data_IF_740156732594
#
_entry.id   IF_740156732594
#
_cell.length_a   1.000
_cell.length_b   1.000
_cell.length_c   1.000
_cell.angle_alpha   90.00
_cell.angle_beta   90.00
_cell.angle_gamma   90.00
#
_symmetry.space_group_name_H-M   'P 1'
#
loop_
_entity.id
_entity.type
_entity.pdbx_description
1 polymer ?
#
# COMPACT_ATOMS: atom_id res chain seq x y z
N UNK A 1 -3.95 1.97 6.92
CA UNK A 1 -4.95 1.77 5.75
C UNK A 1 -6.28 2.79 5.69
N UNK A 2 -6.22 3.53 4.92
CA UNK A 2 -7.44 4.43 4.41
C UNK A 2 -8.46 3.80 3.89
N UNK A 3 -9.92 4.08 3.72
CA UNK A 3 -10.67 3.28 2.70
C UNK A 3 -10.64 3.93 1.69
N UNK A 4 -11.67 3.69 0.70
CA UNK A 4 -11.51 3.86 -1.02
C UNK A 4 -11.90 5.21 -0.94
N UNK A 5 -12.87 5.65 0.25
CA UNK A 5 -13.56 7.25 0.09
C UNK A 5 -12.52 8.26 1.06
N UNK A 6 -12.01 7.56 1.87
CA UNK A 6 -11.21 8.72 2.21
C UNK A 6 -9.86 9.15 1.39
N UNK A 7 -9.62 8.02 0.55
CA UNK A 7 -8.24 8.43 -0.67
C UNK A 7 -9.02 9.22 -1.15
N UNK A 8 -10.24 9.17 -2.07
CA UNK A 8 -10.64 10.35 -2.75
C UNK A 8 -10.39 11.27 -1.77
N UNK A 9 -10.56 12.05 -0.89
CA UNK A 9 -10.75 12.89 -0.66
C UNK A 9 -8.92 13.48 -0.08
N UNK A 10 -7.96 12.29 -0.25
CA UNK A 10 -6.51 13.12 -0.23
C UNK A 10 -6.11 13.67 -1.36
N UNK A 11 -5.36 14.85 -0.88
CA UNK A 11 -4.50 15.25 -2.06
C UNK A 11 -3.28 14.84 -2.77
N UNK A 12 -3.10 14.81 -3.88
CA UNK A 12 -2.17 14.18 -4.74
C UNK A 12 -0.97 13.39 -4.37
N UNK A 13 -0.54 15.32 -3.35
CA UNK A 13 0.73 15.35 -2.50
C UNK A 13 0.76 14.20 -1.54
N UNK A 14 -0.02 13.80 -0.84
CA UNK A 14 -0.89 13.15 0.14
C UNK A 14 -0.69 11.56 -0.23
N UNK A 15 -1.27 11.39 -1.19
CA UNK A 15 -1.56 10.55 -1.90
C UNK A 15 0.35 9.84 -2.47
N UNK A 16 0.99 10.23 -2.76
CA UNK A 16 2.14 9.65 -3.00
C UNK A 16 2.59 9.40 -1.63
N UNK A 17 2.75 9.92 -0.83
CA UNK A 17 2.95 9.63 0.75
C UNK A 17 2.61 8.38 0.84
N UNK A 18 1.63 8.61 0.80
CA UNK A 18 1.29 7.00 1.48
C UNK A 18 1.24 5.87 0.37
N UNK A 19 1.55 6.24 -0.90
CA UNK A 19 2.23 5.24 -1.76
C UNK A 19 3.06 4.85 -1.28
N UNK A 20 3.92 5.88 -1.16
CA UNK A 20 5.79 5.75 -0.58
C UNK A 20 5.72 4.49 0.51
N UNK A 21 4.81 4.89 1.73
CA UNK A 21 4.75 4.15 2.93
C UNK A 21 3.82 2.77 2.87
N UNK A 22 3.31 2.44 2.28
CA UNK A 22 2.81 1.23 1.20
C UNK A 22 3.87 0.85 0.65
N UNK A 23 4.71 1.01 -0.24
CA UNK A 23 5.83 0.65 -0.72
C UNK A 23 6.81 -0.09 0.48
N UNK A 24 7.17 0.94 0.94
CA UNK A 24 8.20 0.24 2.42
C UNK A 24 7.66 -0.87 2.70
N UNK A 25 6.44 -0.66 3.33
CA UNK A 25 5.73 -2.06 4.19
C UNK A 25 5.62 -3.17 3.09
N UNK A 26 5.16 -2.77 1.89
CA UNK A 26 5.15 -4.12 1.16
C UNK A 26 6.69 -4.73 0.53
N UNK A 27 7.52 -4.01 1.24
CA UNK A 27 9.23 -4.33 0.85
C UNK A 27 9.48 -4.83 1.88
N UNK A 28 9.62 -4.80 3.52
CA UNK A 28 9.35 -5.17 4.75
C UNK A 28 8.54 -6.38 4.64
N UNK A 29 7.49 -6.47 4.51
CA UNK A 29 6.47 -7.78 4.57
C UNK A 29 7.25 -8.56 3.54
N UNK A 30 7.21 -8.11 2.23
CA UNK A 30 8.17 -9.16 1.46
C UNK A 30 9.21 -9.67 1.71
N UNK A 31 10.05 -9.33 2.30
CA UNK A 31 11.34 -9.71 2.68
C UNK A 31 11.16 -10.70 3.71
N UNK A 32 10.22 -10.31 5.20
CA UNK A 32 9.84 -11.09 6.06
C UNK A 32 9.16 -12.34 5.53
N UNK A 33 8.83 -11.99 4.73
CA UNK A 33 7.66 -13.71 4.03
C UNK A 33 8.76 -14.36 3.26
N UNK A 34 9.47 -13.95 2.45
CA UNK A 34 11.04 -14.24 1.54
C UNK A 34 11.68 -15.30 2.82
N UNK A 35 12.32 -14.37 4.10
CA UNK A 35 13.29 -15.23 4.99
C UNK A 35 12.69 -16.42 5.58
N UNK A 36 11.17 -16.39 5.61
CA UNK A 36 10.27 -17.63 6.48
C UNK A 36 9.85 -16.64 8.10
N UNK A 37 10.06 -15.14 7.96
CA UNK A 37 10.32 -14.95 9.34
C UNK A 37 8.82 -14.77 9.80
N UNK A 38 7.54 -14.41 8.77
CA UNK A 38 6.42 -14.14 9.09
C UNK A 38 5.61 -15.12 7.94
N UNK A 39 4.76 -15.51 8.35
CA UNK A 39 3.58 -16.10 7.45
C UNK A 39 2.47 -14.85 6.96
N UNK A 40 2.94 -13.56 6.56
CA UNK A 40 2.38 -12.48 6.13
C UNK A 40 1.94 -12.24 4.75
N UNK A 41 1.69 -13.63 4.38
CA UNK A 41 1.23 -13.56 2.57
C UNK A 41 0.14 -12.69 2.50
N UNK A 42 -1.05 -12.76 3.72
CA UNK A 42 -2.46 -11.41 3.60
C UNK A 42 -1.96 -10.08 3.00
N UNK A 43 -1.02 -9.51 4.13
CA UNK A 43 -0.84 -8.44 4.36
C UNK A 43 0.30 -7.80 3.22
N UNK A 44 1.06 -8.72 2.51
CA UNK A 44 1.42 -8.73 0.77
C UNK A 44 -0.17 -8.05 -0.05
N UNK A 45 -0.85 -9.09 0.22
CA UNK A 45 -1.90 -8.65 -1.05
C UNK A 45 -2.81 -7.39 -0.72
N UNK A 46 -2.87 -7.58 0.97
CA UNK A 46 -3.94 -6.13 1.37
C UNK A 46 -2.76 -4.80 0.52
N UNK A 47 -1.39 -4.79 1.01
CA UNK A 47 -0.81 -3.43 0.74
C UNK A 47 -0.82 -3.11 -0.52
N UNK A 48 -0.63 -4.56 -1.44
CA UNK A 48 -0.39 -4.21 -3.13
C UNK A 48 -1.35 -3.94 -3.72
N UNK A 49 -3.16 -4.24 -3.00
CA UNK A 49 -4.37 -3.53 -3.56
C UNK A 49 -4.71 -2.01 -3.26
N UNK A 50 -4.03 -2.17 -2.36
CA UNK A 50 -3.75 -0.21 -1.39
C UNK A 50 -3.09 0.88 -2.69
N UNK A 51 -2.26 0.15 -2.61
CA UNK A 51 -1.15 1.10 -3.71
C UNK A 51 -1.69 1.52 -5.33
N UNK A 52 -2.14 -0.17 -5.62
CA UNK A 52 -3.27 -0.03 -6.67
C UNK A 52 -4.52 1.11 -6.61
N UNK A 53 -5.31 0.98 -6.14
CA UNK A 53 -6.26 2.06 -5.45
C UNK A 53 -5.32 3.73 -5.22
N UNK A 54 -4.55 3.73 -4.79
CA UNK A 54 -4.08 5.07 -4.66
C UNK A 54 -3.17 5.59 -6.25
N UNK A 55 -2.99 4.87 -7.05
CA UNK A 55 -2.48 5.12 -8.40
C UNK A 55 -3.32 5.17 -9.30
N UNK A 56 -4.71 4.36 -9.40
CA UNK A 56 -6.05 4.52 -10.00
C UNK A 56 -6.38 5.91 -9.70
N UNK A 57 -6.69 6.36 -8.92
CA UNK A 57 -6.59 7.96 -7.99
C UNK A 57 -5.60 8.99 -8.55
N UNK A 58 -4.44 8.69 -8.62
CA UNK A 58 -3.72 9.90 -8.94
C UNK A 58 -3.79 9.85 -10.79
N UNK A 59 -3.85 9.02 -11.32
CA UNK A 59 -4.42 8.69 -12.83
C UNK A 59 -6.10 9.11 -13.20
N UNK A 60 -6.87 9.23 -12.35
CA UNK A 60 -8.61 9.62 -12.78
C UNK A 60 -8.12 11.16 -12.78
#
# INVERSE_FOLDING_TARGET
MYKLEELKKLEKKKLLEEIKKAEKELFKDGFEVKTGQAKASHKLRINKRYIAQMKTLLNS
#
